data_IF_498650394856
#
_entry.id   IF_498650394856
#
_cell.length_a   1.000
_cell.length_b   1.000
_cell.length_c   1.000
_cell.angle_alpha   90.00
_cell.angle_beta   90.00
_cell.angle_gamma   90.00
#
_symmetry.space_group_name_H-M   'P 1'
#
loop_
_entity.id
_entity.type
_entity.pdbx_description
1 polymer ?
#
# COMPACT_ATOMS: atom_id res chain seq x y z
N UNK A 1 2.30 -21.33 -13.25
CA UNK A 1 2.76 -19.92 -13.03
C UNK A 1 3.42 -19.15 -13.60
N UNK A 2 3.43 -18.22 -14.51
CA UNK A 2 5.17 -17.82 -15.37
C UNK A 2 5.87 -17.23 -14.35
N UNK A 3 7.41 -17.45 -13.91
CA UNK A 3 8.27 -17.40 -12.95
C UNK A 3 8.48 -15.82 -13.03
N UNK A 4 8.57 -15.42 -14.09
CA UNK A 4 8.99 -14.11 -14.45
C UNK A 4 7.41 -13.14 -14.00
N UNK A 5 6.45 -13.51 -13.77
CA UNK A 5 5.10 -12.63 -13.26
C UNK A 5 5.13 -12.58 -11.81
N UNK A 6 5.40 -13.78 -11.46
CA UNK A 6 5.49 -13.66 -9.94
C UNK A 6 6.67 -13.18 -9.50
N UNK A 7 8.00 -12.99 -10.16
CA UNK A 7 9.01 -12.26 -9.82
C UNK A 7 8.90 -10.94 -9.69
N UNK A 8 7.70 -9.99 -11.09
CA UNK A 8 7.87 -9.27 -11.14
C UNK A 8 6.45 -8.59 -10.11
N UNK A 9 5.57 -9.01 -9.68
CA UNK A 9 4.43 -9.11 -9.13
C UNK A 9 5.35 -8.89 -7.32
N UNK A 10 6.47 -9.27 -6.92
CA UNK A 10 7.08 -9.52 -5.82
C UNK A 10 8.00 -8.12 -5.44
N UNK A 11 8.39 -8.01 -6.96
CA UNK A 11 9.71 -6.67 -6.91
C UNK A 11 9.04 -4.84 -6.31
N UNK A 12 7.98 -4.88 -7.58
CA UNK A 12 6.49 -3.88 -6.83
C UNK A 12 5.83 -3.99 -6.24
N UNK A 13 5.86 -5.39 -5.42
CA UNK A 13 5.25 -5.10 -3.87
C UNK A 13 6.49 -4.55 -3.07
N UNK A 14 7.37 -4.90 -3.14
CA UNK A 14 8.37 -4.50 -2.11
C UNK A 14 9.02 -3.03 -2.39
N UNK A 15 8.83 -2.58 -3.33
CA UNK A 15 8.49 -1.06 -4.14
C UNK A 15 7.54 -0.47 -2.98
N UNK A 16 6.46 -0.70 -3.44
CA UNK A 16 5.53 -0.18 -2.61
C UNK A 16 5.67 -0.01 -1.38
N UNK A 17 5.91 -1.18 -0.34
CA UNK A 17 6.54 -1.70 0.56
C UNK A 17 7.72 -0.08 1.24
N UNK A 18 8.12 -0.50 0.82
CA UNK A 18 9.06 0.87 0.55
C UNK A 18 8.82 2.34 0.86
N UNK A 19 7.75 2.56 -0.53
CA UNK A 19 7.11 3.82 -0.86
C UNK A 19 6.23 4.19 0.87
N UNK A 20 5.67 3.09 0.93
CA UNK A 20 4.67 3.31 2.44
C UNK A 20 5.28 3.62 3.07
N UNK A 21 6.34 3.08 3.95
CA UNK A 21 7.46 3.34 4.45
C UNK A 21 7.84 4.64 4.75
N UNK A 22 8.34 4.96 3.50
CA UNK A 22 8.79 6.53 3.28
C UNK A 22 7.99 7.68 4.17
N UNK A 23 6.75 7.45 3.07
CA UNK A 23 5.57 8.43 3.23
C UNK A 23 5.38 8.56 4.79
N UNK A 24 4.58 7.50 5.51
CA UNK A 24 4.19 7.51 6.88
C UNK A 24 4.88 7.99 7.39
N UNK A 25 6.54 7.83 7.22
CA UNK A 25 7.82 8.56 8.44
C UNK A 25 7.92 9.40 8.19
N UNK A 26 8.03 9.81 7.38
CA UNK A 26 8.77 11.52 6.37
C UNK A 26 7.22 12.65 6.23
N UNK A 27 6.13 12.44 6.14
CA UNK A 27 5.25 13.28 5.44
C UNK A 27 4.16 12.82 6.59
N UNK A 28 4.19 13.42 8.01
CA UNK A 28 3.47 13.72 9.13
C UNK A 28 2.88 14.76 8.78
N UNK A 29 1.69 15.36 8.34
CA UNK A 29 1.43 16.74 7.96
C UNK A 29 0.45 17.23 8.73
N UNK A 30 0.11 17.55 10.23
CA UNK A 30 -1.12 17.98 10.49
C UNK A 30 -1.63 18.88 10.13
N UNK A 31 -2.88 18.28 9.87
CA UNK A 31 -4.15 18.94 9.35
C UNK A 31 -4.44 19.67 10.59
N UNK A 32 -4.11 20.84 11.22
CA UNK A 32 -4.95 21.78 11.93
C UNK A 32 -6.38 21.79 12.19
N UNK A 33 -7.29 21.80 10.99
CA UNK A 33 -8.46 21.77 11.34
C UNK A 33 -9.33 20.83 11.81
N UNK A 34 -9.03 19.28 11.73
CA UNK A 34 -9.71 17.92 12.07
C UNK A 34 -8.46 17.39 13.24
N UNK A 35 -8.04 17.87 13.65
CA UNK A 35 -6.86 17.08 14.53
C UNK A 35 -6.06 15.89 13.76
N UNK A 36 -6.36 15.44 12.50
CA UNK A 36 -6.32 14.53 11.97
C UNK A 36 -4.63 14.57 10.97
N UNK A 37 -3.77 13.25 10.60
CA UNK A 37 -3.10 13.27 10.08
C UNK A 37 -3.53 13.07 8.72
N UNK A 38 -2.83 13.88 7.45
CA UNK A 38 -3.15 13.36 6.06
C UNK A 38 -2.26 12.13 5.87
N UNK A 39 -2.10 10.83 6.22
CA UNK A 39 -1.17 9.78 6.14
C UNK A 39 -0.69 9.60 3.87
N UNK A 40 0.29 10.68 3.55
CA UNK A 40 0.55 10.41 2.19
C UNK A 40 0.75 8.32 1.99
N UNK A 41 1.05 7.97 2.65
CA UNK A 41 1.31 6.45 2.69
C UNK A 41 -0.29 5.80 1.93
N UNK A 42 -0.94 6.22 2.55
CA UNK A 42 -2.47 5.77 2.15
C UNK A 42 -2.86 5.90 0.77
N UNK A 43 -1.89 6.82 0.31
CA UNK A 43 -1.90 6.76 -1.82
C UNK A 43 -1.23 5.79 -2.39
N UNK A 44 -0.24 5.60 -1.76
CA UNK A 44 0.51 4.19 -2.19
C UNK A 44 0.08 3.31 -1.48
N UNK A 45 -0.60 2.46 -0.80
CA UNK A 45 -1.45 1.67 -0.28
C UNK A 45 -2.25 1.50 -1.60
N UNK A 46 -3.51 2.11 -1.95
CA UNK A 46 -4.17 2.04 -2.86
C UNK A 46 -4.11 2.11 -3.99
N UNK A 47 -2.40 2.75 -4.59
CA UNK A 47 -2.13 2.75 -5.91
C UNK A 47 -1.72 0.97 -5.96
N UNK A 48 -0.95 0.57 -4.74
CA UNK A 48 -0.67 -0.92 -4.86
C UNK A 48 -1.93 -1.88 -5.12
N UNK A 49 -2.54 -1.66 -4.52
CA UNK A 49 -3.75 -1.79 -4.98
C UNK A 49 -4.85 -2.03 -5.73
N UNK A 50 -4.75 -0.84 -6.13
CA UNK A 50 -5.44 -0.84 -7.62
C UNK A 50 -5.04 -1.28 -9.33
N UNK A 51 -3.60 -1.43 -8.62
CA UNK A 51 -2.27 -1.82 -10.18
C UNK A 51 -2.13 -3.04 -9.91
N UNK A 52 -1.72 -3.53 -8.57
CA UNK A 52 -1.15 -5.00 -8.54
C UNK A 52 -2.26 -5.78 -7.55
N UNK A 53 -3.49 -5.50 -7.25
CA UNK A 53 -3.94 -5.63 -6.80
C UNK A 53 -4.52 -6.15 -5.39
N UNK A 54 -5.51 -7.00 -4.90
CA UNK A 54 -5.83 -7.13 -3.37
C UNK A 54 -4.47 -7.72 -2.44
N UNK A 55 -3.55 -8.55 -2.81
CA UNK A 55 -2.58 -9.01 -2.60
C UNK A 55 -1.06 -8.20 -2.10
N UNK A 56 -1.07 -7.40 -3.20
CA UNK A 56 -0.27 -6.32 -2.90
C UNK A 56 -0.92 -5.30 -2.64
N UNK A 57 -1.74 -4.54 -2.14
CA UNK A 57 -2.00 -3.85 -1.53
C UNK A 57 -2.54 -4.14 0.45
N UNK A 58 -2.41 -5.66 0.31
CA UNK A 58 -2.65 -5.84 1.73
C UNK A 58 -1.15 -5.74 2.17
N UNK A 59 -0.30 -6.37 1.81
CA UNK A 59 1.12 -6.30 1.98
C UNK A 59 2.16 -5.06 1.67
N UNK A 60 1.87 -4.55 1.02
CA UNK A 60 2.16 -2.90 1.18
C UNK A 60 2.28 -2.12 2.42
N UNK A 61 0.34 -1.97 2.65
CA UNK A 61 0.01 -1.38 3.51
C UNK A 61 0.18 -2.04 4.69
N UNK A 62 0.45 -3.35 5.12
CA UNK A 62 0.97 -4.01 6.51
C UNK A 62 2.05 -3.72 6.57
N UNK A 63 2.94 -4.66 5.98
CA UNK A 63 4.30 -4.37 6.09
C UNK A 63 5.15 -2.63 6.31
N UNK A 64 4.27 -2.15 5.08
CA UNK A 64 5.36 -0.94 4.81
C UNK A 64 4.79 0.00 6.21
N UNK A 65 3.46 0.31 6.95
CA UNK A 65 2.70 1.28 7.71
C UNK A 65 3.79 0.52 9.24
N UNK A 66 3.66 -0.61 9.22
CA UNK A 66 3.96 -1.25 10.50
C UNK A 66 5.79 -0.72 10.77
N UNK A 67 6.26 -1.56 9.52
CA UNK A 67 7.81 -0.35 9.59
C UNK A 67 8.09 1.43 9.63
N UNK A 68 6.73 1.64 9.72
CA UNK A 68 6.79 3.18 9.44
C UNK A 68 6.37 3.85 11.11
N UNK A 69 5.96 2.98 11.89
CA UNK A 69 5.37 2.97 13.15
C UNK A 69 6.85 2.59 14.19
N UNK A 70 7.34 1.30 13.78
CA UNK A 70 8.62 1.21 14.62
C UNK A 70 9.79 2.13 13.99
N UNK A 71 10.05 2.16 13.02
CA UNK A 71 11.00 3.85 13.01
C UNK A 71 10.69 5.13 13.15
N UNK A 72 9.37 5.06 13.39
CA UNK A 72 9.19 6.02 14.08
C UNK A 72 8.89 6.41 16.06
N UNK A 73 9.78 5.39 16.08
CA UNK A 73 9.32 4.90 17.96
C UNK A 73 8.33 5.02 18.56
N UNK A 74 6.63 3.81 17.76
CA UNK A 74 6.17 3.78 17.99
C UNK A 74 5.67 2.48 17.87
N UNK A 75 6.74 1.43 18.50
CA UNK A 75 6.15 0.05 18.03
C UNK A 75 5.34 -0.80 18.42
N UNK A 76 4.49 -0.30 19.69
CA UNK A 76 3.42 -0.51 19.92
C UNK A 76 2.29 -0.68 19.16
N UNK A 77 2.29 -0.10 18.50
CA UNK A 77 1.02 0.47 17.32
C UNK A 77 1.38 -0.41 16.11
N UNK A 78 2.62 -1.00 15.73
CA UNK A 78 3.06 -1.50 14.44
C UNK A 78 2.00 -3.07 14.37
N UNK A 79 1.41 -3.92 15.48
CA UNK A 79 0.57 -5.01 15.22
C UNK A 79 -0.51 -4.45 14.92
N UNK A 80 -1.37 -3.47 15.01
CA UNK A 80 -2.56 -2.82 15.13
C UNK A 80 -2.37 -2.18 13.60
N UNK A 81 -1.48 -1.70 13.66
CA UNK A 81 -1.24 -1.16 12.48
C UNK A 81 -1.14 -2.58 10.91
N UNK A 82 -0.17 -2.95 10.83
CA UNK A 82 -0.42 -4.32 10.64
C UNK A 82 -1.57 -4.42 9.41
N UNK A 83 -2.45 -5.18 10.83
CA UNK A 83 -3.95 -5.64 10.79
C UNK A 83 -4.85 -4.57 9.73
N UNK A 84 -4.93 -3.29 10.12
CA UNK A 84 -5.92 -1.95 9.82
C UNK A 84 -5.23 -1.99 8.28
N UNK A 85 -3.77 -1.52 8.50
CA UNK A 85 -3.39 -1.24 6.93
C UNK A 85 -3.79 -2.20 5.84
N UNK A 86 -3.22 -3.03 6.12
CA UNK A 86 -3.40 -4.50 5.49
C UNK A 86 -4.70 -4.92 5.16
N UNK A 87 -5.73 -4.41 6.28
CA UNK A 87 -7.01 -4.71 5.63
C UNK A 87 -7.61 -3.92 4.79
N UNK A 88 -7.09 -2.44 4.91
CA UNK A 88 -7.83 -1.13 3.93
C UNK A 88 -6.90 -1.75 2.65
N UNK A 89 -5.61 -1.63 2.33
CA UNK A 89 -5.11 -2.66 1.05
C UNK A 89 -6.01 -3.75 0.77
N UNK A 90 -6.29 -4.34 1.01
CA UNK A 90 -6.70 -5.73 0.90
C UNK A 90 -8.62 -5.52 0.02
N UNK A 91 -9.07 -4.62 0.91
CA UNK A 91 -10.53 -4.13 0.56
C UNK A 91 -10.65 -3.20 -0.85
N UNK A 92 -9.36 -2.24 -0.68
CA UNK A 92 -9.62 -1.21 -1.65
C UNK A 92 -9.26 -2.36 -3.09
N UNK A 93 -8.47 -3.41 -2.67
CA UNK A 93 -7.59 -3.93 -3.62
C UNK A 93 -9.29 -4.86 -4.31
N UNK A 94 -9.88 -5.30 -3.83
CA UNK A 94 -10.86 -6.07 -3.72
C UNK A 94 -12.47 -5.57 -3.99
N UNK A 95 -12.42 -4.16 -4.02
CA UNK A 95 -13.43 -3.80 -4.81
C UNK A 95 -12.73 -2.70 -6.04
N UNK A 96 -12.11 -2.44 -5.92
CA UNK A 96 -11.31 -1.02 -6.95
C UNK A 96 -10.56 -2.02 -7.97
N UNK A 97 -9.81 -3.08 -7.57
CA UNK A 97 -8.65 -3.75 -8.82
C UNK A 97 -9.60 -4.05 -9.91
N UNK A 98 -10.54 -4.53 -10.15
CA UNK A 98 -11.35 -5.23 -11.31
C UNK A 98 -11.67 -4.09 -12.06
N UNK A 99 -12.78 -3.06 -11.46
CA UNK A 99 -12.82 -2.07 -11.79
C UNK A 99 -11.79 -1.01 -12.84
N UNK A 100 -10.43 -1.05 -11.90
CA UNK A 100 -9.64 0.05 -12.74
C UNK A 100 -8.97 -0.75 -13.99
N UNK A 101 -8.70 -2.36 -13.73
CA UNK A 101 -8.50 -3.41 -14.97
C UNK A 101 -9.28 -3.39 -15.99
N UNK A 102 -10.57 -3.15 -15.59
CA UNK A 102 -12.01 -2.91 -16.85
C UNK A 102 -11.48 -2.26 -17.76
N UNK A 103 -11.33 -0.70 -17.24
CA UNK A 103 -11.21 0.48 -17.86
C UNK A 103 -10.61 -0.39 -19.32
N UNK A 104 -9.74 -0.47 -19.39
CA UNK A 104 -8.87 -1.18 -20.73
C UNK A 104 -7.58 -0.14 -20.83
N UNK A 105 -6.98 1.18 -20.07
CA UNK A 105 -5.81 1.74 -20.36
C UNK A 105 -5.00 1.26 -19.51
N UNK A 106 -4.83 0.12 -18.66
CA UNK A 106 -4.04 0.03 -18.41
C UNK A 106 -3.93 -1.87 -17.95
N UNK A 107 -3.15 -2.61 -19.43
CA UNK A 107 -3.37 -4.23 -19.61
C UNK A 107 -1.88 -4.15 -18.63
N UNK A 108 -1.81 -5.18 -17.44
CA UNK A 108 -0.51 -5.67 -16.76
C UNK A 108 0.78 -5.63 -17.70
N UNK A 109 0.65 -5.79 -19.38
CA UNK A 109 2.00 -5.46 -20.36
C UNK A 109 2.36 -3.44 -20.16
N UNK A 110 1.15 -2.77 -19.93
CA UNK A 110 1.47 -1.33 -20.54
C UNK A 110 2.26 -1.17 -19.01
N UNK A 111 1.80 -1.23 -17.67
CA UNK A 111 2.75 -1.38 -16.36
C UNK A 111 4.04 -2.20 -15.69
N UNK A 112 4.33 -2.91 -16.82
CA UNK A 112 5.34 -4.03 -17.24
C UNK A 112 5.21 -5.15 -17.91
#
# INVERSE_FOLDING_TARGET
>A
MNSEAGIRDFAFTALFVALVTLTTSVFQIPVPATSGFINLGDTFIFAAALLWGPRSGFWAGSIGSALADILSGYPHWAPFTFFIKGSEGLVAGLIGYRAFTQDGHTSKAAIG
#
